data_IF_033304736057
#
_entry.id   IF_033304736057
#
_cell.length_a   1.000
_cell.length_b   1.000
_cell.length_c   1.000
_cell.angle_alpha   90.00
_cell.angle_beta   90.00
_cell.angle_gamma   90.00
#
_symmetry.space_group_name_H-M   'P 1'
#
loop_
_entity.id
_entity.type
_entity.pdbx_description
1 polymer ?
#
# COMPACT_ATOMS: atom_id res chain seq x y z
N UNK A 1 32.03 -36.63 2.70
CA UNK A 1 31.13 -35.64 2.98
C UNK A 1 31.53 -34.21 3.03
N UNK A 2 31.29 -33.80 1.58
CA UNK A 2 31.91 -32.11 1.97
C UNK A 2 30.31 -31.28 2.22
N UNK A 3 30.45 -30.80 3.40
CA UNK A 3 30.10 -29.67 3.78
C UNK A 3 30.48 -28.24 3.09
N UNK A 4 29.55 -27.32 2.13
CA UNK A 4 29.92 -26.15 1.27
C UNK A 4 29.70 -25.18 2.03
N UNK A 5 30.02 -24.04 2.25
CA UNK A 5 29.60 -23.15 3.43
C UNK A 5 29.10 -22.09 2.52
N UNK A 6 27.73 -21.11 2.87
CA UNK A 6 27.61 -20.44 1.64
C UNK A 6 28.09 -18.73 1.45
N UNK A 7 28.51 -18.82 0.05
CA UNK A 7 29.28 -17.59 -0.32
C UNK A 7 29.08 -16.23 0.32
N UNK A 8 29.53 -15.72 1.03
CA UNK A 8 28.96 -14.03 1.31
C UNK A 8 29.60 -12.94 -0.07
N UNK A 9 28.18 -12.55 -0.35
CA UNK A 9 28.17 -11.24 -1.40
C UNK A 9 28.37 -10.14 -0.68
N UNK A 10 29.17 -9.28 -0.55
CA UNK A 10 29.16 -8.05 -0.73
C UNK A 10 28.86 -7.13 -1.39
N UNK A 11 27.85 -6.51 -0.99
CA UNK A 11 27.53 -4.92 -2.08
C UNK A 11 28.24 -3.98 -1.93
N UNK A 12 28.98 -3.87 -3.15
CA UNK A 12 30.42 -3.12 -2.74
C UNK A 12 29.32 -1.83 -3.79
N UNK A 13 29.02 -0.84 -3.48
CA UNK A 13 28.56 0.55 -3.51
C UNK A 13 30.14 1.38 -3.64
N UNK A 14 30.61 1.08 -4.95
CA UNK A 14 31.81 1.80 -5.17
C UNK A 14 31.37 3.17 -5.90
N UNK A 15 31.68 4.51 -5.15
CA UNK A 15 31.72 5.89 -5.63
C UNK A 15 33.01 6.40 -5.80
N UNK A 16 33.67 7.01 -7.10
CA UNK A 16 34.61 7.05 -7.56
C UNK A 16 34.12 8.24 -8.61
N UNK A 17 34.42 8.95 -8.08
CA UNK A 17 34.72 10.25 -8.87
C UNK A 17 36.29 10.39 -9.42
N UNK A 18 36.50 10.22 -11.00
CA UNK A 18 37.65 10.95 -11.46
C UNK A 18 37.10 11.37 -12.64
N UNK A 19 37.65 12.58 -12.85
CA UNK A 19 37.95 13.39 -14.25
C UNK A 19 38.99 12.33 -15.08
N UNK A 20 38.59 12.76 -16.13
CA UNK A 20 39.60 13.32 -17.31
C UNK A 20 39.93 12.58 -18.34
N UNK A 21 39.53 13.01 -19.72
CA UNK A 21 40.02 12.67 -20.89
C UNK A 21 40.47 11.49 -21.63
N UNK A 22 39.73 10.38 -22.64
CA UNK A 22 40.51 9.97 -23.45
C UNK A 22 39.99 10.33 -24.79
N UNK A 23 40.43 10.65 -25.89
CA UNK A 23 40.27 11.19 -27.01
C UNK A 23 39.40 10.07 -28.24
N UNK A 24 39.08 10.64 -29.03
CA UNK A 24 37.86 10.70 -30.47
C UNK A 24 39.48 9.11 -30.91
N UNK A 25 38.82 8.25 -31.68
CA UNK A 25 38.63 8.31 -33.14
C UNK A 25 37.87 8.01 -33.95
N UNK A 26 37.26 8.62 -34.87
CA UNK A 26 36.62 7.90 -36.04
C UNK A 26 36.46 6.65 -36.51
N UNK A 27 35.50 5.78 -36.63
CA UNK A 27 35.40 5.00 -37.11
C UNK A 27 34.07 4.98 -38.26
N UNK A 28 33.67 5.44 -39.48
CA UNK A 28 32.82 4.65 -39.98
C UNK A 28 32.01 3.86 -40.76
N UNK A 29 30.89 3.45 -40.90
CA UNK A 29 30.97 2.30 -41.11
C UNK A 29 29.36 2.24 -41.37
N UNK A 30 28.39 2.46 -42.26
CA UNK A 30 27.72 2.15 -43.69
C UNK A 30 26.58 1.33 -43.50
N UNK A 31 25.21 2.25 -44.14
CA UNK A 31 24.34 1.75 -44.46
C UNK A 31 24.16 0.49 -45.05
N UNK A 32 22.81 -0.23 -44.86
CA UNK A 32 22.42 -1.42 -45.36
C UNK A 32 21.41 -1.44 -45.46
N UNK A 33 20.23 -0.27 -46.38
CA UNK A 33 18.88 -1.34 -46.51
C UNK A 33 18.75 -2.50 -47.14
N UNK A 34 17.95 -2.95 -46.74
CA UNK A 34 16.45 -4.25 -47.39
C UNK A 34 15.47 -3.80 -46.85
N UNK A 35 14.57 -3.25 -47.99
CA UNK A 35 12.86 -3.61 -48.11
C UNK A 35 13.04 -4.88 -48.83
N UNK A 36 11.45 -5.17 -48.30
CA UNK A 36 10.66 -6.41 -48.95
C UNK A 36 9.92 -6.82 -48.08
N UNK A 37 8.69 -6.46 -47.74
CA UNK A 37 6.94 -6.98 -48.35
C UNK A 37 7.01 -8.01 -48.65
N UNK A 38 6.15 -8.33 -47.79
CA UNK A 38 4.79 -8.95 -48.65
C UNK A 38 4.12 -10.15 -48.01
N UNK A 39 2.83 -10.01 -47.52
CA UNK A 39 1.63 -10.94 -47.51
C UNK A 39 1.65 -12.35 -46.30
N UNK A 40 0.49 -12.60 -45.84
CA UNK A 40 -0.94 -12.42 -46.49
C UNK A 40 -1.83 -12.75 -44.86
N UNK A 41 -3.11 -12.31 -45.31
CA UNK A 41 -4.26 -12.58 -44.35
C UNK A 41 -4.57 -14.19 -44.96
N UNK A 42 -5.05 -14.73 -43.60
CA UNK A 42 -6.61 -15.19 -43.90
C UNK A 42 -7.10 -15.68 -42.69
N UNK A 43 -8.09 -15.00 -42.54
CA UNK A 43 -9.54 -15.48 -42.06
C UNK A 43 -9.92 -16.73 -42.15
N UNK A 44 -10.30 -17.56 -40.94
CA UNK A 44 -11.59 -18.45 -41.08
C UNK A 44 -12.22 -18.77 -39.69
N UNK A 45 -13.30 -18.15 -39.17
CA UNK A 45 -14.41 -18.02 -38.37
C UNK A 45 -14.63 -19.93 -38.96
N UNK A 46 -15.17 -20.50 -37.52
CA UNK A 46 -15.63 -21.67 -37.35
C UNK A 46 -16.61 -21.43 -36.26
N UNK A 47 -18.20 -21.60 -36.50
CA UNK A 47 -19.19 -21.66 -35.27
C UNK A 47 -19.69 -22.63 -34.65
N UNK A 48 -19.76 -22.92 -33.29
CA UNK A 48 -21.23 -23.80 -32.98
C UNK A 48 -20.54 -24.96 -32.61
N UNK A 49 -21.03 -25.34 -31.44
CA UNK A 49 -22.44 -26.20 -31.08
C UNK A 49 -22.39 -26.23 -29.89
N UNK A 50 -23.70 -26.11 -29.12
CA UNK A 50 -24.34 -26.22 -27.89
C UNK A 50 -24.67 -27.82 -28.17
N UNK A 51 -24.88 -28.26 -26.58
CA UNK A 51 -26.63 -28.85 -26.61
C UNK A 51 -26.34 -28.58 -25.04
N UNK A 52 -27.60 -28.00 -24.33
CA UNK A 52 -28.70 -28.12 -24.19
C UNK A 52 -28.97 -29.92 -23.56
N UNK A 53 -29.00 -29.94 -21.92
CA UNK A 53 -30.41 -30.22 -21.35
C UNK A 53 -30.17 -30.09 -19.89
N UNK A 54 -31.31 -29.30 -19.02
CA UNK A 54 -32.06 -29.69 -18.10
C UNK A 54 -32.26 -30.59 -17.17
N UNK A 55 -33.15 -30.72 -16.51
CA UNK A 55 -32.93 -29.96 -14.69
C UNK A 55 -33.22 -30.83 -13.69
N UNK A 56 -32.64 -30.26 -12.08
CA UNK A 56 -33.06 -30.85 -11.23
C UNK A 56 -33.37 -29.52 -10.66
N UNK A 57 -34.49 -29.28 -10.06
CA UNK A 57 -35.19 -28.77 -9.19
C UNK A 57 -35.32 -29.83 -7.50
N UNK A 58 -35.16 -28.88 -6.24
CA UNK A 58 -35.59 -29.27 -5.30
C UNK A 58 -35.37 -28.20 -4.09
N UNK A 59 -36.95 -27.48 -3.64
CA UNK A 59 -36.83 -27.17 -2.69
C UNK A 59 -36.07 -26.43 -1.40
N UNK A 60 -36.53 -24.93 -1.28
CA UNK A 60 -35.86 -24.29 -0.38
C UNK A 60 -37.08 -25.09 0.80
N UNK A 61 -36.68 -24.89 2.35
CA UNK A 61 -37.83 -24.78 3.42
C UNK A 61 -37.92 -23.08 3.78
N UNK A 62 -38.94 -22.85 4.17
CA UNK A 62 -39.27 -21.50 4.68
C UNK A 62 -39.69 -21.77 6.33
N UNK A 63 -39.08 -20.24 7.00
CA UNK A 63 -38.86 -19.90 8.44
C UNK A 63 -40.34 -20.19 9.10
N UNK A 64 -39.82 -21.71 10.10
CA UNK A 64 -40.39 -21.66 11.14
C UNK A 64 -40.62 -20.37 12.55
N UNK A 65 -41.91 -20.17 12.67
CA UNK A 65 -42.45 -18.94 13.58
C UNK A 65 -42.87 -19.77 14.92
N UNK A 66 -43.02 -18.92 16.03
CA UNK A 66 -43.96 -19.13 17.17
C UNK A 66 -43.02 -19.64 18.62
N UNK A 67 -43.64 -19.30 19.49
CA UNK A 67 -44.23 -18.57 20.31
C UNK A 67 -43.79 -17.79 21.97
N UNK A 68 -44.41 -16.61 22.06
CA UNK A 68 -44.92 -16.19 23.05
C UNK A 68 -44.23 -16.92 24.14
N UNK A 69 -43.35 -15.75 24.66
CA UNK A 69 -43.88 -15.11 26.81
C UNK A 69 -43.64 -13.91 27.49
N UNK A 70 -45.27 -13.10 27.23
CA UNK A 70 -44.99 -12.00 28.37
C UNK A 70 -45.19 -11.98 29.87
N UNK A 71 -44.83 -11.09 30.65
CA UNK A 71 -45.95 -10.98 32.13
C UNK A 71 -45.51 -9.49 31.59
N UNK A 72 -46.58 -8.91 32.53
CA UNK A 72 -46.19 -7.47 32.82
C UNK A 72 -45.82 -7.50 34.37
N UNK A 73 -45.71 -6.10 34.94
CA UNK A 73 -46.47 -5.13 35.20
C UNK A 73 -45.52 -3.97 35.79
N UNK A 74 -46.07 -3.41 36.38
CA UNK A 74 -45.46 -1.67 36.84
C UNK A 74 -44.94 -1.68 37.93
N UNK A 75 -43.89 -0.51 37.77
CA UNK A 75 -43.70 0.25 38.08
C UNK A 75 -43.57 2.26 38.27
N UNK A 76 -44.91 2.45 38.93
CA UNK A 76 -45.34 4.21 39.19
C UNK A 76 -43.95 4.94 39.17
N UNK A 77 -43.36 5.77 38.73
CA UNK A 77 -43.02 6.82 38.90
C UNK A 77 -43.66 8.16 38.90
N UNK A 78 -43.79 8.58 40.62
CA UNK A 78 -44.34 9.35 41.41
C UNK A 78 -43.52 11.38 40.42
N UNK A 79 -44.23 12.22 40.52
CA UNK A 79 -43.39 13.28 39.87
C UNK A 79 -42.86 14.19 40.35
N UNK A 80 -41.46 14.89 40.38
CA UNK A 80 -40.71 15.39 41.10
C UNK A 80 -40.25 16.31 40.95
N UNK A 81 -40.22 17.65 40.68
CA UNK A 81 -39.91 19.14 40.43
C UNK A 81 -38.73 19.54 40.06
N UNK A 82 -38.85 20.24 38.61
CA UNK A 82 -37.91 21.18 38.50
C UNK A 82 -37.43 22.23 38.94
N UNK A 83 -35.97 22.53 39.25
CA UNK A 83 -35.35 23.89 39.79
C UNK A 83 -35.37 24.72 38.21
N UNK A 84 -35.68 26.27 38.58
CA UNK A 84 -35.81 27.38 37.18
C UNK A 84 -34.22 27.52 37.35
N UNK A 85 -34.00 28.85 35.63
CA UNK A 85 -32.54 28.55 35.70
C UNK A 85 -32.17 29.82 36.34
N UNK A 86 -31.32 30.11 37.08
CA UNK A 86 -30.10 31.02 37.58
C UNK A 86 -29.23 31.57 36.70
N UNK A 87 -30.19 32.56 35.58
CA UNK A 87 -28.65 33.34 35.16
C UNK A 87 -27.93 34.01 36.19
N UNK A 88 -26.60 33.86 36.56
CA UNK A 88 -25.90 35.41 36.26
C UNK A 88 -24.39 35.34 35.98
N UNK A 89 -24.06 35.49 34.89
CA UNK A 89 -23.03 36.38 34.03
C UNK A 89 -22.09 37.02 35.38
N UNK A 90 -21.15 37.20 35.40
CA UNK A 90 -20.13 38.22 36.06
C UNK A 90 -18.75 38.23 34.65
N UNK A 91 -18.15 39.29 34.21
CA UNK A 91 -17.82 39.48 32.94
C UNK A 91 -15.86 39.10 32.95
N UNK A 92 -15.29 38.88 31.52
CA UNK A 92 -14.07 38.09 31.80
C UNK A 92 -12.79 38.81 31.89
N UNK A 93 -12.44 38.11 32.56
CA UNK A 93 -10.95 38.26 32.71
C UNK A 93 -9.81 38.02 31.43
N UNK A 94 -9.86 39.59 30.80
CA UNK A 94 -8.90 38.77 29.57
C UNK A 94 -7.59 38.35 29.53
N UNK A 95 -7.15 37.27 29.34
CA UNK A 95 -6.11 37.20 28.26
C UNK A 95 -4.54 37.25 28.86
N UNK A 96 -3.91 36.17 29.16
CA UNK A 96 -2.28 36.17 28.40
C UNK A 96 -2.80 35.34 27.24
N UNK A 97 -2.42 35.70 26.16
CA UNK A 97 -2.59 34.30 24.79
C UNK A 97 -1.45 33.92 25.47
N UNK A 98 -1.22 32.28 25.39
CA UNK A 98 -0.23 31.75 25.06
C UNK A 98 -0.39 31.28 23.41
N UNK A 99 0.43 32.14 22.79
CA UNK A 99 0.89 31.39 21.77
C UNK A 99 0.34 30.96 20.73
N UNK A 100 0.40 30.91 19.57
CA UNK A 100 -1.00 30.70 18.32
C UNK A 100 0.48 29.26 18.38
N UNK A 101 0.33 28.01 18.73
CA UNK A 101 0.73 26.67 18.04
C UNK A 101 0.31 26.52 16.93
N UNK A 102 1.41 26.93 15.79
CA UNK A 102 1.73 26.69 14.55
C UNK A 102 1.10 25.44 13.99
N UNK A 103 0.04 25.57 12.86
CA UNK A 103 -0.16 24.73 11.97
C UNK A 103 0.73 23.67 11.75
N UNK A 104 0.54 22.67 11.79
CA UNK A 104 1.53 21.40 11.79
C UNK A 104 0.82 20.21 11.98
N UNK A 105 -0.44 19.77 10.68
CA UNK A 105 -0.89 18.95 10.81
C UNK A 105 -0.39 18.32 9.26
N UNK A 106 -0.16 17.61 8.53
CA UNK A 106 0.18 16.12 9.15
C UNK A 106 1.26 15.41 9.04
N UNK A 107 1.79 14.62 10.00
CA UNK A 107 2.93 13.92 10.01
C UNK A 107 2.97 12.58 9.05
N UNK A 108 3.67 12.15 8.75
CA UNK A 108 4.39 11.28 7.69
C UNK A 108 4.99 10.22 8.09
N UNK A 109 4.61 9.09 7.90
CA UNK A 109 5.52 8.30 8.90
C UNK A 109 5.23 6.68 8.50
N UNK A 110 6.03 5.57 8.62
CA UNK A 110 5.40 4.26 8.73
C UNK A 110 5.47 3.69 9.80
N UNK A 111 4.29 3.21 10.00
CA UNK A 111 3.69 2.64 11.45
C UNK A 111 4.46 1.65 11.60
N UNK A 112 5.17 1.13 13.18
CA UNK A 112 5.84 -0.16 13.19
C UNK A 112 4.85 -0.56 14.29
N UNK A 113 4.41 0.03 15.39
CA UNK A 113 3.47 -0.54 15.79
C UNK A 113 2.12 -0.14 16.40
N UNK A 114 1.18 -1.11 16.80
CA UNK A 114 0.24 -0.22 17.23
C UNK A 114 -0.64 -1.20 18.56
N UNK A 115 -0.69 -0.62 19.70
CA UNK A 115 -1.41 -1.16 20.78
C UNK A 115 -2.18 -0.54 21.76
N UNK A 116 -3.29 -1.23 21.96
CA UNK A 116 -4.42 -0.89 22.84
C UNK A 116 -4.09 -0.53 24.13
N UNK A 117 -4.40 0.61 24.54
CA UNK A 117 -4.01 1.14 25.86
C UNK A 117 -4.74 1.22 26.69
N UNK A 118 -4.99 1.48 28.01
CA UNK A 118 -6.42 1.66 28.74
C UNK A 118 -7.23 3.25 28.62
N UNK A 119 -6.22 4.52 28.27
CA UNK A 119 -7.13 5.62 27.73
C UNK A 119 -7.30 6.12 26.43
N UNK A 120 -6.38 5.51 25.48
CA UNK A 120 -6.28 5.74 23.98
C UNK A 120 -5.57 4.67 23.25
N UNK A 121 -5.48 4.25 22.10
CA UNK A 121 -4.53 3.69 21.11
C UNK A 121 -3.15 4.11 21.05
N UNK A 122 -2.23 3.55 21.41
CA UNK A 122 -0.97 4.37 21.01
C UNK A 122 -0.16 3.69 19.62
N UNK A 123 0.64 3.99 19.09
CA UNK A 123 0.77 4.25 17.72
C UNK A 123 2.26 4.60 17.83
N UNK A 124 3.24 3.64 17.30
CA UNK A 124 4.23 4.23 17.19
C UNK A 124 4.75 4.11 15.52
N UNK A 125 5.98 5.09 15.17
CA UNK A 125 5.94 4.64 13.76
C UNK A 125 7.36 6.16 13.93
N UNK A 126 7.95 5.72 12.52
CA UNK A 126 8.66 6.14 12.15
C UNK A 126 8.51 7.47 11.05
N UNK A 127 9.10 8.28 11.36
CA UNK A 127 9.05 9.71 10.75
C UNK A 127 9.73 10.02 9.43
N UNK A 128 9.57 11.08 9.02
CA UNK A 128 10.21 11.05 7.42
C UNK A 128 11.85 11.36 7.55
N UNK A 129 12.25 12.10 8.80
CA UNK A 129 13.96 12.10 9.51
C UNK A 129 14.31 10.71 10.13
N UNK A 130 13.57 9.13 9.67
CA UNK A 130 14.09 8.28 10.37
C UNK A 130 14.22 8.22 12.00
N UNK A 131 13.07 8.82 12.45
CA UNK A 131 12.94 9.38 14.00
C UNK A 131 12.03 8.23 14.56
N UNK A 132 12.20 7.57 15.50
CA UNK A 132 10.81 7.13 16.27
C UNK A 132 10.44 7.63 16.93
N UNK A 133 8.88 7.72 17.25
CA UNK A 133 7.87 8.84 17.94
C UNK A 133 6.88 7.75 18.34
N UNK A 134 5.92 7.91 19.57
CA UNK A 134 4.64 7.00 20.03
C UNK A 134 3.50 8.08 20.21
N UNK A 135 2.46 8.20 19.55
CA UNK A 135 1.45 8.81 19.74
C UNK A 135 -0.05 8.26 19.86
N UNK A 136 -0.98 9.39 20.61
CA UNK A 136 -2.10 8.65 21.37
C UNK A 136 -2.97 8.87 19.74
N UNK A 137 -3.88 7.85 19.72
CA UNK A 137 -4.83 7.33 18.58
C UNK A 137 -5.92 6.62 19.44
N UNK A 138 -7.31 7.64 18.32
CA UNK A 138 -8.73 6.71 18.80
C UNK A 138 -8.44 5.28 18.97
N UNK A 139 -9.23 4.60 19.82
CA UNK A 139 -9.66 3.03 19.74
C UNK A 139 -9.79 2.38 18.61
N UNK A 140 -10.86 2.53 18.05
CA UNK A 140 -10.95 2.05 16.39
C UNK A 140 -9.80 1.98 15.51
N UNK A 141 -8.31 2.59 15.67
CA UNK A 141 -7.50 1.96 14.85
C UNK A 141 -6.71 1.08 15.72
N UNK A 142 -7.25 0.86 17.11
CA UNK A 142 -6.68 -0.74 17.26
C UNK A 142 -7.31 -1.81 17.62
N UNK A 143 -8.28 -2.09 16.53
CA UNK A 143 -9.51 -3.01 16.32
C UNK A 143 -8.82 -3.78 15.40
N UNK A 144 -7.89 -3.36 14.19
CA UNK A 144 -7.32 -3.93 13.19
C UNK A 144 -5.76 -3.49 12.70
N UNK A 145 -4.56 -3.63 13.96
CA UNK A 145 -3.32 -3.16 13.59
C UNK A 145 -2.85 -3.98 12.57
N UNK A 146 -3.22 -5.40 12.10
CA UNK A 146 -2.24 -5.62 10.86
C UNK A 146 -2.37 -5.06 9.89
N UNK A 147 -3.40 -4.33 9.64
CA UNK A 147 -3.66 -3.76 8.19
C UNK A 147 -2.85 -2.71 8.15
N UNK A 148 -2.34 -2.13 9.38
CA UNK A 148 -1.30 -0.79 9.32
C UNK A 148 -0.37 -0.89 9.38
N UNK A 149 0.65 -1.88 9.76
CA UNK A 149 1.35 -1.71 9.89
C UNK A 149 2.83 -2.28 9.06
N UNK A 150 3.45 -1.52 9.31
CA UNK A 150 4.94 -1.44 7.80
C UNK A 150 4.95 -0.96 6.82
N UNK A 151 3.29 -0.20 6.95
CA UNK A 151 2.92 0.77 5.47
C UNK A 151 3.49 2.46 5.61
N UNK A 152 3.18 3.21 4.74
CA UNK A 152 3.58 4.61 4.90
C UNK A 152 2.60 5.36 4.74
N UNK A 153 1.85 5.84 5.61
CA UNK A 153 0.10 6.96 6.35
C UNK A 153 1.15 8.82 6.39
N UNK A 154 -0.26 9.24 6.14
CA UNK A 154 -0.21 10.48 6.76
C UNK A 154 -1.04 10.85 7.87
N UNK A 155 -0.92 10.69 8.27
CA UNK A 155 -1.36 10.87 10.33
C UNK A 155 -2.38 12.11 10.30
N UNK A 156 -3.70 11.98 10.44
CA UNK A 156 -4.58 13.15 10.40
C UNK A 156 -5.11 12.77 11.90
N UNK A 157 -4.92 14.47 12.77
CA UNK A 157 -5.33 14.64 13.77
C UNK A 157 -6.88 14.82 14.02
N UNK A 158 -7.45 14.80 15.17
CA UNK A 158 -8.73 14.75 15.96
C UNK A 158 -8.29 15.34 17.01
N UNK A 159 -9.73 16.36 17.30
CA UNK A 159 -9.80 16.51 19.04
C UNK A 159 -10.76 15.74 19.47
N UNK A 160 -10.48 14.64 20.69
CA UNK A 160 -11.21 13.68 20.92
C UNK A 160 -11.09 13.87 22.51
N UNK A 161 -12.41 13.22 23.50
CA UNK A 161 -11.96 13.48 24.51
C UNK A 161 -11.41 12.01 25.14
N UNK A 162 -10.26 12.21 25.89
CA UNK A 162 -9.82 11.09 26.66
C UNK A 162 -10.14 11.10 28.71
N UNK A 163 -9.87 9.96 28.83
CA UNK A 163 -10.10 10.04 30.26
C UNK A 163 -9.09 10.25 30.76
N UNK A 164 -8.74 10.86 32.21
CA UNK A 164 -7.70 11.25 33.04
C UNK A 164 -7.09 10.82 33.83
N UNK A 165 -7.84 9.37 34.02
CA UNK A 165 -6.81 7.89 34.83
C UNK A 165 -7.50 6.85 34.56
N UNK A 166 -6.27 6.05 34.55
CA UNK A 166 -6.24 4.77 34.49
C UNK A 166 -6.75 3.76 35.80
N UNK A 167 -7.37 4.80 36.76
CA UNK A 167 -7.66 3.64 37.72
C UNK A 167 -8.82 4.53 38.78
N UNK A 168 -9.85 3.49 39.05
CA UNK A 168 -11.38 4.49 39.78
C UNK A 168 -11.00 5.29 41.36
N UNK A 169 -11.30 6.70 41.10
CA UNK A 169 -11.50 7.66 41.89
C UNK A 169 -10.35 8.19 42.29
N UNK A 170 -11.05 9.84 42.30
CA UNK A 170 -12.45 10.29 41.58
C UNK A 170 -11.58 10.47 40.01
N UNK A 171 -12.19 9.68 39.14
CA UNK A 171 -11.79 9.71 37.80
C UNK A 171 -13.24 10.35 37.25
N UNK A 172 -13.58 11.52 37.03
CA UNK A 172 -14.27 12.32 36.69
C UNK A 172 -14.35 13.04 35.53
N UNK A 173 -12.85 13.25 35.18
CA UNK A 173 -12.56 14.64 34.08
C UNK A 173 -12.40 13.92 32.79
N UNK A 174 -12.97 14.44 31.67
CA UNK A 174 -12.79 14.36 30.31
C UNK A 174 -11.94 15.09 29.86
N UNK A 175 -10.92 15.23 29.50
CA UNK A 175 -9.63 16.32 28.94
C UNK A 175 -9.52 16.08 27.42
N UNK A 176 -9.83 17.30 26.98
CA UNK A 176 -9.43 16.77 25.34
C UNK A 176 -8.08 16.66 25.42
N UNK A 177 -7.30 16.35 24.15
CA UNK A 177 -6.34 15.60 23.43
C UNK A 177 -6.67 15.72 22.32
N UNK A 178 -5.51 16.08 21.27
CA UNK A 178 -5.05 15.63 20.20
C UNK A 178 -4.92 14.63 19.47
N UNK A 179 -5.89 13.19 19.16
CA UNK A 179 -4.91 12.45 19.14
C UNK A 179 -5.58 11.37 17.26
N UNK A 180 -4.48 10.97 16.94
CA UNK A 180 -4.61 9.87 16.18
C UNK A 180 -6.30 9.88 15.20
N UNK A 181 -6.86 10.29 14.72
CA UNK A 181 -8.40 9.60 14.56
C UNK A 181 -8.20 8.79 13.05
N UNK A 182 -7.37 9.15 12.15
CA UNK A 182 -7.00 8.27 10.94
C UNK A 182 -5.92 8.05 10.45
N UNK A 183 -5.43 6.83 9.35
CA UNK A 183 -4.34 7.04 8.63
C UNK A 183 -4.62 6.98 6.72
N UNK A 184 -4.41 8.53 6.62
CA UNK A 184 -4.53 8.69 5.27
C UNK A 184 -3.64 7.81 4.17
N UNK A 185 -3.47 6.74 3.42
CA UNK A 185 -2.22 6.06 2.91
C UNK A 185 -1.77 7.16 1.85
N UNK A 186 0.13 7.17 1.98
CA UNK A 186 1.02 8.10 1.36
C UNK A 186 1.08 7.16 0.14
N UNK A 187 0.10 7.61 -0.80
CA UNK A 187 1.78 6.75 -2.30
C UNK A 187 2.31 7.82 -2.28
N UNK A 188 3.02 6.96 -2.34
CA UNK A 188 4.81 7.21 -2.92
C UNK A 188 4.61 8.11 -4.62
N UNK A 189 4.11 8.73 -4.98
CA UNK A 189 3.59 9.09 -6.19
C UNK A 189 2.21 9.25 -6.81
N UNK A 190 1.88 10.01 -7.00
CA UNK A 190 0.41 11.21 -7.31
C UNK A 190 -0.22 10.45 -7.74
N UNK A 191 -1.54 10.93 -6.99
CA UNK A 191 -2.76 10.47 -7.22
C UNK A 191 -3.23 9.23 -8.42
N UNK A 192 -4.84 9.04 -7.37
CA UNK A 192 -5.49 8.37 -8.09
C UNK A 192 -5.67 6.89 -8.24
N UNK A 193 -6.68 5.98 -8.04
CA UNK A 193 -7.13 4.61 -8.52
C UNK A 193 -6.43 3.40 -7.80
N UNK A 194 -7.42 2.72 -7.07
CA UNK A 194 -6.70 1.92 -6.63
C UNK A 194 -6.86 0.76 -7.59
N UNK A 195 -6.58 1.21 -8.57
CA UNK A 195 -6.44 -0.55 -9.64
C UNK A 195 -5.32 -0.04 -10.41
N UNK A 196 -4.41 0.97 -10.25
CA UNK A 196 -2.79 1.55 -11.14
C UNK A 196 -1.83 1.06 -10.23
N UNK A 197 -1.71 0.33 -9.24
CA UNK A 197 -0.58 -0.21 -8.24
C UNK A 197 -0.45 -1.60 -8.20
N UNK A 198 0.50 -2.20 -8.10
CA UNK A 198 0.81 -4.12 -7.98
C UNK A 198 1.73 -3.69 -6.99
N UNK A 199 1.19 -5.16 -5.89
CA UNK A 199 2.31 -5.12 -5.26
C UNK A 199 2.74 -6.72 -5.30
N UNK A 200 4.03 -6.98 -5.22
CA UNK A 200 4.35 -8.36 -5.08
C UNK A 200 5.57 -8.41 -4.60
N UNK A 201 5.47 -9.88 -3.67
CA UNK A 201 5.92 -10.16 -2.56
C UNK A 201 6.70 -11.35 -2.61
N UNK A 202 7.70 -11.55 -1.80
CA UNK A 202 7.98 -13.38 -1.24
C UNK A 202 8.67 -12.99 0.03
N UNK A 203 8.55 -12.43 0.93
CA UNK A 203 8.72 -12.07 2.11
C UNK A 203 10.10 -11.35 2.21
N UNK A 204 11.10 -12.01 1.23
CA UNK A 204 12.64 -10.87 1.53
C UNK A 204 12.26 -9.37 0.38
N UNK A 205 11.97 -9.72 -0.57
CA UNK A 205 11.81 -8.79 -1.68
C UNK A 205 10.14 -8.12 -1.95
N UNK A 206 10.18 -6.69 -1.71
CA UNK A 206 8.61 -6.26 -1.88
C UNK A 206 8.89 -5.38 -3.44
N UNK A 207 8.15 -5.62 -4.48
CA UNK A 207 8.07 -4.98 -5.64
C UNK A 207 6.88 -4.14 -5.84
N UNK A 208 7.07 -2.27 -5.84
CA UNK A 208 5.42 -1.94 -5.76
C UNK A 208 5.48 -1.68 -7.48
N UNK A 209 4.52 -1.97 -8.86
CA UNK A 209 4.87 -1.69 -10.32
C UNK A 209 3.29 -0.77 -9.76
N UNK A 210 3.44 0.68 -10.60
CA UNK A 210 2.62 1.75 -10.43
C UNK A 210 2.40 2.17 -11.83
N UNK A 211 1.44 2.96 -12.10
CA UNK A 211 0.99 3.30 -13.36
C UNK A 211 0.71 2.65 -14.52
N UNK A 212 0.00 1.62 -14.07
CA UNK A 212 -0.18 0.33 -14.65
C UNK A 212 -1.25 0.74 -16.24
N UNK A 213 -2.21 1.74 -15.58
CA UNK A 213 -3.07 2.27 -16.95
C UNK A 213 -2.50 2.74 -17.94
N UNK A 214 -1.11 3.38 -17.77
CA UNK A 214 -0.63 3.87 -19.09
C UNK A 214 -0.31 3.26 -20.36
N UNK A 215 -0.36 1.43 -19.74
CA UNK A 215 -0.37 0.68 -20.44
C UNK A 215 -1.74 0.21 -21.39
N UNK A 216 -1.92 0.40 -22.70
CA UNK A 216 -3.12 0.35 -23.38
C UNK A 216 -3.01 -0.92 -23.83
N UNK A 217 -2.25 -2.05 -23.77
CA UNK A 217 -2.27 -3.37 -24.22
C UNK A 217 -1.28 -3.66 -25.67
N UNK A 218 -0.92 -2.29 -25.96
CA UNK A 218 0.24 -2.31 -27.13
C UNK A 218 1.64 -2.57 -26.74
N UNK A 219 2.05 -3.46 -27.34
CA UNK A 219 3.22 -4.13 -26.80
C UNK A 219 4.20 -2.98 -27.06
N UNK A 220 5.43 -2.88 -26.18
CA UNK A 220 6.47 -1.71 -26.49
C UNK A 220 5.74 -0.30 -25.84
N UNK A 221 5.21 -0.51 -25.32
CA UNK A 221 4.08 0.79 -24.66
C UNK A 221 4.24 0.85 -23.09
N UNK A 222 3.56 1.81 -22.38
CA UNK A 222 3.40 1.75 -21.17
C UNK A 222 4.53 3.20 -21.03
N UNK A 223 4.34 3.33 -19.43
CA UNK A 223 5.03 4.61 -18.64
C UNK A 223 4.52 4.08 -17.22
N UNK A 224 5.01 2.53 -17.27
CA UNK A 224 5.11 1.73 -15.47
C UNK A 224 6.07 2.25 -14.41
N UNK A 225 5.95 2.72 -13.49
CA UNK A 225 6.80 2.97 -12.33
C UNK A 225 7.16 1.28 -11.73
N UNK A 226 8.42 1.63 -11.07
CA UNK A 226 9.12 0.34 -10.49
C UNK A 226 9.58 1.00 -9.00
N UNK A 227 8.92 0.35 -8.11
CA UNK A 227 9.89 0.10 -6.44
C UNK A 227 9.83 -0.74 -5.85
N UNK A 228 11.45 -0.91 -6.37
CA UNK A 228 11.89 -2.59 -5.21
C UNK A 228 13.15 -2.10 -4.15
N UNK A 229 12.41 -2.71 -3.45
CA UNK A 229 12.91 -3.12 -1.75
C UNK A 229 13.27 -4.13 -1.39
N UNK A 230 14.12 -4.35 -1.01
CA UNK A 230 14.90 -5.81 -0.28
C UNK A 230 14.62 -5.76 1.74
N UNK A 231 14.61 -6.37 2.14
CA UNK A 231 14.34 -6.82 3.53
C UNK A 231 15.16 -5.96 4.39
N UNK A 232 16.42 -5.25 4.58
CA UNK A 232 16.77 -4.38 4.64
C UNK A 232 15.90 -2.42 4.47
N UNK A 233 15.10 -2.84 3.86
CA UNK A 233 14.11 -1.61 3.23
C UNK A 233 15.31 -0.32 2.53
N UNK A 234 16.19 -1.00 1.73
CA UNK A 234 16.85 -0.45 0.90
C UNK A 234 16.48 -0.64 -0.37
N UNK A 235 16.04 0.67 -1.09
CA UNK A 235 15.29 0.60 -2.32
C UNK A 235 15.44 1.12 -3.12
N UNK A 236 14.99 0.73 -4.80
CA UNK A 236 15.59 1.16 -5.37
C UNK A 236 14.04 1.54 -6.03
N UNK A 237 14.09 2.71 -7.23
CA UNK A 237 13.02 3.32 -7.91
C UNK A 237 13.25 3.86 -9.46
N UNK A 238 12.53 2.94 -10.14
CA UNK A 238 12.79 3.49 -11.99
C UNK A 238 11.71 4.22 -12.18
N UNK A 239 11.44 4.51 -13.66
CA UNK A 239 10.26 4.88 -14.54
C UNK A 239 10.57 4.55 -16.05
N UNK A 240 9.66 5.00 -16.53
CA UNK A 240 9.54 4.51 -18.13
C UNK A 240 9.27 3.31 -18.26
N UNK A 241 8.77 2.02 -17.70
CA UNK A 241 8.83 0.68 -17.95
C UNK A 241 7.39 0.52 -18.96
N UNK A 242 8.82 -0.19 -20.00
CA UNK A 242 7.31 -0.90 -21.09
C UNK A 242 6.63 -2.35 -21.08
N UNK A 243 5.60 -2.43 -21.30
CA UNK A 243 5.09 -3.60 -21.59
C UNK A 243 5.01 -4.50 -22.86
N UNK A 244 5.54 -5.80 -22.62
CA UNK A 244 5.59 -6.70 -23.77
C UNK A 244 5.07 -7.96 -23.51
N UNK A 245 3.70 -8.29 -24.21
CA UNK A 245 3.26 -9.58 -24.09
C UNK A 245 2.90 -10.55 -24.98
N UNK A 246 3.80 -11.82 -24.85
CA UNK A 246 3.73 -12.86 -25.47
C UNK A 246 3.80 -14.13 -25.24
N UNK A 247 2.71 -15.25 -26.00
CA UNK A 247 2.50 -16.58 -25.55
C UNK A 247 2.11 -16.76 -24.05
N UNK A 248 1.10 -15.62 -23.44
CA UNK A 248 0.34 -15.89 -22.17
C UNK A 248 1.41 -14.84 -20.96
N UNK A 249 2.39 -14.67 -21.62
CA UNK A 249 3.34 -14.02 -20.38
C UNK A 249 3.75 -12.64 -20.73
N UNK A 250 3.70 -11.46 -19.76
CA UNK A 250 3.85 -10.48 -19.85
C UNK A 250 5.55 -10.05 -19.77
N UNK A 251 5.81 -9.12 -19.97
CA UNK A 251 7.11 -8.93 -19.36
C UNK A 251 7.43 -7.17 -19.26
N UNK A 252 7.45 -6.91 -17.88
CA UNK A 252 7.78 -5.08 -17.89
C UNK A 252 9.62 -4.94 -17.84
N UNK A 253 9.52 -4.04 -18.75
CA UNK A 253 11.30 -3.76 -18.43
C UNK A 253 11.34 -2.44 -18.27
N UNK A 254 12.35 -2.28 -17.01
CA UNK A 254 12.94 -1.15 -16.89
C UNK A 254 14.34 -0.70 -16.89
N UNK A 255 14.89 0.29 -17.48
CA UNK A 255 16.08 0.15 -17.17
C UNK A 255 16.84 0.97 -16.93
N UNK A 256 18.10 1.30 -15.93
CA UNK A 256 19.07 2.36 -15.45
C UNK A 256 20.85 2.03 -15.97
N UNK A 257 20.64 3.11 -16.86
CA UNK A 257 22.29 2.81 -17.04
C UNK A 257 22.16 1.19 -17.81
N UNK A 258 23.41 0.84 -17.71
CA UNK A 258 23.69 -0.63 -18.18
C UNK A 258 22.90 -1.60 -17.54
N UNK A 259 22.19 -1.29 -16.45
CA UNK A 259 21.05 -2.47 -16.04
C UNK A 259 19.72 -2.41 -16.78
N UNK A 260 19.43 -3.93 -16.76
CA UNK A 260 17.56 -3.87 -16.97
C UNK A 260 17.16 -4.57 -15.80
N UNK A 261 15.61 -4.19 -15.45
CA UNK A 261 14.95 -4.85 -14.84
C UNK A 261 14.10 -5.84 -15.36
N UNK A 262 13.26 -6.91 -15.57
CA UNK A 262 12.41 -7.81 -16.58
C UNK A 262 11.53 -8.14 -15.56
N UNK A 263 10.07 -7.48 -15.46
CA UNK A 263 9.00 -8.15 -14.23
C UNK A 263 8.34 -9.09 -15.32
N UNK A 264 8.43 -10.22 -15.02
CA UNK A 264 7.84 -11.51 -15.95
C UNK A 264 6.13 -12.13 -15.30
N UNK A 265 5.17 -11.40 -15.59
CA UNK A 265 3.84 -12.37 -14.95
C UNK A 265 3.44 -13.15 -16.23
N UNK A 266 2.87 -14.32 -15.77
CA UNK A 266 1.47 -14.95 -16.17
C UNK A 266 0.36 -14.13 -16.47
N UNK A 267 -0.28 -13.73 -17.81
CA UNK A 267 -1.90 -13.43 -17.82
C UNK A 267 -2.22 -14.32 -17.31
N UNK A 268 -3.41 -14.66 -16.55
CA UNK A 268 -4.16 -15.45 -15.66
C UNK A 268 -5.53 -14.43 -15.58
N UNK A 269 -6.39 -15.66 -14.85
CA UNK A 269 -7.38 -14.80 -14.30
C UNK A 269 -7.67 -14.69 -13.22
N UNK A 270 -6.66 -15.32 -12.26
CA UNK A 270 -6.63 -15.37 -10.70
C UNK A 270 -5.04 -14.71 -10.58
N UNK A 271 -4.63 -13.17 -10.85
CA UNK A 271 -3.12 -12.71 -10.77
C UNK A 271 -2.37 -12.82 -9.11
N UNK A 272 -3.65 -13.43 -8.69
CA UNK A 272 -2.88 -13.23 -6.78
C UNK A 272 -2.13 -15.06 -6.85
N UNK A 273 -2.97 -15.85 -7.28
CA UNK A 273 -2.57 -17.01 -7.47
C UNK A 273 -1.28 -17.28 -8.19
N UNK A 274 -1.12 -16.41 -9.42
CA UNK A 274 0.19 -16.54 -10.54
C UNK A 274 1.55 -16.08 -10.37
N UNK A 275 2.81 -16.65 -10.07
CA UNK A 275 4.20 -16.49 -9.43
C UNK A 275 4.55 -15.43 -10.76
N UNK A 276 5.44 -14.59 -10.32
CA UNK A 276 6.07 -13.63 -11.20
C UNK A 276 7.57 -13.68 -10.62
N UNK A 277 8.12 -13.43 -11.81
CA UNK A 277 9.69 -13.29 -11.54
C UNK A 277 10.14 -11.76 -12.50
N UNK A 278 11.16 -11.53 -11.54
CA UNK A 278 12.19 -10.49 -11.72
C UNK A 278 13.14 -11.29 -11.58
N UNK A 279 14.13 -9.99 -13.18
CA UNK A 279 15.67 -10.98 -13.58
C UNK A 279 15.98 -9.37 -13.45
N UNK A 280 16.88 -9.41 -12.93
CA UNK A 280 18.10 -8.29 -12.86
C UNK A 280 19.38 -8.78 -13.82
N UNK A 281 19.83 -8.13 -15.28
CA UNK A 281 21.15 -8.01 -15.80
C UNK A 281 21.73 -6.71 -16.22
N UNK A 282 23.31 -7.15 -16.38
CA UNK A 282 24.18 -5.96 -16.31
C UNK A 282 24.50 -6.22 -18.07
N UNK A 283 24.59 -5.32 -18.55
CA UNK A 283 25.20 -5.54 -19.88
C UNK A 283 24.52 -7.23 -20.81
N UNK A 284 23.47 -7.39 -20.44
CA UNK A 284 22.76 -8.68 -20.73
C UNK A 284 22.99 -9.71 -19.90
N UNK A 285 24.54 -10.03 -19.24
CA UNK A 285 24.25 -11.02 -18.25
C UNK A 285 23.58 -10.97 -17.26
N UNK A 286 22.87 -11.87 -16.69
CA UNK A 286 21.69 -11.76 -15.43
C UNK A 286 22.56 -11.68 -14.26
N UNK A 287 22.44 -11.17 -13.00
CA UNK A 287 23.30 -10.68 -11.80
C UNK A 287 22.26 -11.59 -10.83
N UNK A 288 21.01 -11.30 -10.93
CA UNK A 288 19.92 -11.77 -10.11
C UNK A 288 18.90 -12.30 -10.81
N UNK A 289 17.92 -13.23 -9.87
CA UNK A 289 16.91 -13.54 -10.43
C UNK A 289 16.02 -13.80 -8.94
N UNK A 290 14.65 -13.47 -9.06
CA UNK A 290 13.75 -13.64 -7.69
C UNK A 290 12.90 -14.05 -8.38
N UNK A 291 12.24 -15.39 -7.43
CA UNK A 291 11.20 -16.24 -7.93
C UNK A 291 10.09 -15.95 -6.82
N UNK A 292 8.89 -16.31 -7.17
CA UNK A 292 7.80 -16.51 -5.90
C UNK A 292 7.12 -15.29 -5.74
N UNK A 293 6.99 -13.96 -6.49
CA UNK A 293 6.74 -12.91 -6.11
C UNK A 293 5.09 -12.89 -6.80
N UNK A 294 4.35 -12.67 -5.47
CA UNK A 294 2.51 -12.74 -5.33
C UNK A 294 2.13 -11.55 -5.06
#
# INVERSE_FOLDING_TARGET
>A
MKKTAPVNKHLMFSSTNMLSFCKRPFVAIALLACSAALVGCNNAATSSQSPTAEPTSIATPAPQSEPVTAPASPVAQKPVTRPKPVSSQKPPVAQKPSTPVTDLEPEIGIIREIQQGDLMCYVTFTDESGKERTEGAIFELCEQPEQYLNRRYRLVYGVHNVNDCTSNEPCGKTRRANLIERFDPVNDTGSSSRGDVTVLTNGEWTITVGNGNSWSGVNGTGDLTYRGCNSKQQCLKLKGGKVTCRNGICSTIWQNGRYTYTLTSPITENPAAAPSTLIVAKDGKELQRIFDLK
#
